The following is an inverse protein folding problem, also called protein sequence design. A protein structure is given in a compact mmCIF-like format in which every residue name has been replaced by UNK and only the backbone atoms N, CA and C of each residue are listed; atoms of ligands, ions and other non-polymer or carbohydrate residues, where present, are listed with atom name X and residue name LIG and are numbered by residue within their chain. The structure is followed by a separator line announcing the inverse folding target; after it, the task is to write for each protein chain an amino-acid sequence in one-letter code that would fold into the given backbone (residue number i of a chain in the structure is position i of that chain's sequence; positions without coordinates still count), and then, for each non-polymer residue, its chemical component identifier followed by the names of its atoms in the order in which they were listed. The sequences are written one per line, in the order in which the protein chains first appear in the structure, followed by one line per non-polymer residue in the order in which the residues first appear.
data_IF_374107378083
#
_entry.id   IF_374107378083
#
_cell.length_a   1.000
_cell.length_b   1.000
_cell.length_c   1.000
_cell.angle_alpha   90.00
_cell.angle_beta   90.00
_cell.angle_gamma   90.00
#
_symmetry.space_group_name_H-M   'P 1'
#
loop_
_entity.id
_entity.type
_entity.pdbx_description
1 polymer ?
#
# COMPACT_ATOMS: atom_id res chain seq x y z
N UNK A 1 19.97 26.20 -6.33
CA UNK A 1 19.20 24.97 -6.18
C UNK A 1 19.74 23.49 -6.00
N UNK A 2 19.80 22.76 -4.85
CA UNK A 2 20.92 21.94 -5.15
C UNK A 2 19.75 20.35 -5.78
N UNK A 3 20.12 19.67 -7.05
CA UNK A 3 19.44 19.14 -7.86
C UNK A 3 18.75 17.85 -6.84
N UNK A 4 17.81 17.87 -7.20
CA UNK A 4 17.05 16.21 -6.47
C UNK A 4 17.55 14.79 -6.55
N UNK A 5 17.67 14.13 -5.56
CA UNK A 5 18.55 13.23 -5.60
C UNK A 5 17.26 11.81 -5.81
N UNK A 6 17.37 11.05 -6.80
CA UNK A 6 16.77 10.06 -7.09
C UNK A 6 17.40 8.69 -6.75
N UNK A 7 17.51 7.47 -6.45
CA UNK A 7 17.83 6.33 -5.67
C UNK A 7 16.49 5.05 -6.50
N UNK A 8 17.05 4.50 -7.37
CA UNK A 8 15.74 3.61 -7.73
C UNK A 8 16.13 2.31 -6.86
N UNK A 9 14.85 2.32 -6.38
CA UNK A 9 14.64 0.45 -5.58
C UNK A 9 15.61 -0.16 -6.26
N UNK A 10 16.25 -1.50 -5.25
CA UNK A 10 16.81 -2.79 -6.00
C UNK A 10 16.29 -3.86 -4.77
N UNK A 11 16.32 -4.79 -4.67
CA UNK A 11 15.55 -5.68 -3.92
C UNK A 11 16.38 -5.80 -2.43
N UNK A 12 17.24 -5.10 -2.39
CA UNK A 12 17.53 -4.69 -0.92
C UNK A 12 17.95 -3.40 -0.70
N UNK A 13 17.62 -2.57 -1.18
CA UNK A 13 17.98 -1.23 -0.58
C UNK A 13 16.82 -0.30 -1.50
N UNK A 14 16.67 0.85 -0.64
CA UNK A 14 14.77 1.56 -0.88
C UNK A 14 15.27 2.16 -1.72
N UNK A 15 14.19 2.44 -2.50
CA UNK A 15 14.06 3.75 -2.94
C UNK A 15 13.94 5.22 -2.45
N UNK A 16 14.74 6.36 -2.69
CA UNK A 16 14.69 7.40 -2.67
C UNK A 16 14.51 8.48 -3.20
N UNK A 17 13.27 9.77 -2.73
CA UNK A 17 13.37 10.54 -3.19
C UNK A 17 13.00 11.94 -2.88
N UNK A 18 14.38 12.43 -2.75
CA UNK A 18 14.74 14.09 -2.44
C UNK A 18 14.31 15.20 -3.36
N UNK A 19 13.59 15.89 -3.55
CA UNK A 19 12.88 16.84 -4.28
C UNK A 19 12.60 17.81 -3.51
N UNK A 20 13.75 19.02 -3.11
CA UNK A 20 13.29 20.45 -2.57
C UNK A 20 12.41 21.37 -3.24
N UNK A 21 11.58 20.84 -4.54
CA UNK A 21 11.29 21.96 -5.84
C UNK A 21 9.79 21.15 -5.25
N UNK A 22 9.74 19.81 -5.06
CA UNK A 22 8.04 19.07 -4.67
C UNK A 22 7.76 19.22 -3.30
N UNK A 23 9.13 19.41 -2.50
CA UNK A 23 8.72 19.26 -0.74
C UNK A 23 8.90 17.93 -0.57
N UNK A 24 9.20 17.06 -1.27
CA UNK A 24 9.13 15.83 -1.50
C UNK A 24 10.44 15.09 -0.69
N UNK A 25 10.43 14.47 0.90
CA UNK A 25 11.18 13.69 1.05
C UNK A 25 10.95 12.49 1.26
N UNK A 26 11.48 11.19 0.77
CA UNK A 26 11.24 9.99 0.98
C UNK A 26 11.67 9.02 0.77
N UNK A 27 11.45 8.00 1.79
CA UNK A 27 12.90 6.64 1.85
C UNK A 27 11.39 5.63 1.70
N UNK A 28 11.58 4.45 0.81
CA UNK A 28 10.63 3.78 0.53
C UNK A 28 11.09 2.54 0.20
N UNK A 29 10.32 1.24 0.51
CA UNK A 29 10.77 -0.33 0.18
C UNK A 29 11.53 -0.81 1.34
N UNK A 30 12.09 -1.96 0.85
CA UNK A 30 13.09 -2.66 1.47
C UNK A 30 14.95 -2.09 2.00
N UNK A 31 15.51 -1.63 3.42
CA UNK A 31 16.50 -1.66 3.41
C UNK A 31 17.45 -2.53 3.98
N UNK A 32 18.23 -3.46 3.42
CA UNK A 32 18.67 -3.97 3.42
C UNK A 32 20.17 -4.00 3.06
N UNK A 33 20.92 -2.64 2.25
CA UNK A 33 22.25 -3.06 1.51
C UNK A 33 23.12 -3.83 1.85
N UNK A 34 23.78 -4.05 1.03
CA UNK A 34 24.96 -5.02 1.36
C UNK A 34 25.87 -3.83 1.80
N UNK A 35 25.94 -2.55 1.62
CA UNK A 35 26.91 -1.49 2.32
C UNK A 35 26.07 -0.47 2.63
N UNK A 36 25.49 -0.62 3.69
CA UNK A 36 24.52 0.62 4.15
C UNK A 36 25.32 1.82 4.19
N UNK A 37 26.88 1.84 4.76
CA UNK A 37 27.80 2.85 4.87
C UNK A 37 28.08 3.51 3.82
N UNK A 38 27.70 3.31 2.83
CA UNK A 38 28.51 3.48 1.31
C UNK A 38 26.54 4.18 0.92
N UNK A 39 25.91 3.68 0.89
CA UNK A 39 24.34 3.70 0.44
C UNK A 39 23.54 5.07 1.49
N UNK A 40 23.90 4.91 2.67
CA UNK A 40 23.49 6.24 3.37
C UNK A 40 24.69 7.32 3.43
N UNK A 41 25.90 7.63 3.15
CA UNK A 41 26.80 8.10 2.94
C UNK A 41 26.46 9.14 2.39
N UNK A 42 25.89 8.30 0.61
CA UNK A 42 25.78 9.54 -0.13
C UNK A 42 24.25 10.02 0.03
N UNK A 43 23.18 9.65 0.87
CA UNK A 43 22.15 10.51 1.22
C UNK A 43 22.29 11.52 2.15
N UNK A 44 23.19 11.34 3.24
CA UNK A 44 23.61 12.28 4.43
C UNK A 44 24.78 13.13 3.66
N UNK A 45 25.34 12.78 2.50
CA UNK A 45 25.94 13.73 2.20
C UNK A 45 25.50 15.04 1.13
N UNK A 46 24.01 14.62 0.50
CA UNK A 46 23.00 15.19 0.05
C UNK A 46 22.42 15.76 0.80
N UNK A 47 21.95 15.55 2.14
CA UNK A 47 21.37 16.35 2.90
C UNK A 47 22.10 17.43 3.33
N UNK A 48 23.37 17.13 3.76
CA UNK A 48 24.28 18.20 4.34
C UNK A 48 24.41 19.31 3.25
N UNK A 49 24.43 19.19 1.86
CA UNK A 49 24.42 20.24 1.23
C UNK A 49 23.09 20.54 0.88
N UNK A 50 22.18 20.26 0.92
CA UNK A 50 20.85 20.90 1.04
C UNK A 50 20.46 21.54 2.22
N UNK A 51 21.14 21.28 3.04
CA UNK A 51 21.16 21.94 4.81
C UNK A 51 21.93 23.30 4.21
N UNK A 52 22.95 23.81 3.90
CA UNK A 52 23.95 24.69 3.43
C UNK A 52 23.11 25.33 2.32
N UNK A 53 22.27 24.75 1.30
CA UNK A 53 21.54 25.96 0.57
C UNK A 53 20.54 26.51 0.90
N UNK A 54 19.40 25.00 1.87
CA UNK A 54 18.25 25.57 2.30
C UNK A 54 18.71 27.05 3.45
N UNK A 55 19.56 27.08 4.14
CA UNK A 55 19.84 27.83 5.45
C UNK A 55 20.09 29.06 4.55
N UNK A 56 21.13 29.20 3.81
CA UNK A 56 20.92 31.04 2.74
C UNK A 56 19.80 31.12 2.49
N UNK A 57 18.66 30.59 1.33
CA UNK A 57 17.52 31.25 1.29
C UNK A 57 16.77 31.05 2.30
N UNK A 58 16.86 30.92 3.74
CA UNK A 58 15.69 31.56 4.93
C UNK A 58 15.84 32.49 4.97
N UNK A 59 17.59 32.88 5.20
CA UNK A 59 17.69 34.87 5.13
C UNK A 59 17.12 35.59 4.07
N UNK A 60 16.72 35.71 3.15
CA UNK A 60 15.81 35.76 1.82
C UNK A 60 14.33 35.83 2.15
N UNK A 61 13.94 34.91 3.08
CA UNK A 61 12.31 34.68 2.35
C UNK A 61 12.34 33.76 3.67
N UNK A 62 10.83 34.37 4.34
CA UNK A 62 10.10 34.17 5.62
C UNK A 62 8.65 33.85 5.09
N UNK A 63 9.44 32.39 4.85
CA UNK A 63 8.32 31.51 4.64
C UNK A 63 8.92 30.07 4.83
N UNK A 64 8.70 29.44 6.20
CA UNK A 64 8.59 27.99 6.59
C UNK A 64 8.10 26.83 6.02
N UNK A 65 8.92 26.42 4.49
CA UNK A 65 8.53 25.33 3.62
C UNK A 65 8.23 23.75 4.98
N UNK A 66 7.07 23.38 4.81
CA UNK A 66 6.71 22.10 5.44
C UNK A 66 7.72 21.09 4.76
N UNK A 67 8.64 20.34 5.67
CA UNK A 67 9.68 19.41 5.59
C UNK A 67 9.23 18.30 6.30
N UNK A 68 8.30 17.35 5.43
CA UNK A 68 8.04 15.82 5.92
C UNK A 68 9.04 15.21 5.53
N UNK A 69 9.69 14.40 5.90
CA UNK A 69 10.04 13.22 5.96
C UNK A 69 9.56 12.30 6.10
N UNK A 70 9.25 11.22 4.89
CA UNK A 70 8.29 10.23 4.67
C UNK A 70 9.10 8.95 4.79
N UNK A 71 8.98 8.14 5.74
CA UNK A 71 9.58 7.17 5.78
C UNK A 71 8.12 5.79 5.32
N UNK A 72 8.28 4.68 4.19
CA UNK A 72 7.24 3.64 3.99
C UNK A 72 8.14 2.58 3.87
N UNK A 73 8.46 2.04 4.82
CA UNK A 73 9.67 0.82 4.61
C UNK A 73 8.77 -0.56 4.64
N UNK A 74 9.31 -1.63 4.02
CA UNK A 74 8.68 -2.53 4.19
C UNK A 74 9.58 -3.79 4.98
N UNK A 75 10.74 -3.39 5.34
CA UNK A 75 11.90 -4.28 5.92
C UNK A 75 12.90 -3.42 6.06
N UNK A 76 13.61 -3.11 7.13
CA UNK A 76 15.25 -2.83 7.60
C UNK A 76 15.72 -3.65 8.72
N UNK A 77 16.92 -3.91 8.03
CA UNK A 77 17.96 -4.39 8.79
C UNK A 77 18.45 -3.46 10.44
N UNK A 78 18.86 -3.91 11.20
CA UNK A 78 19.62 -3.51 12.51
C UNK A 78 20.86 -2.42 11.78
N UNK A 79 21.13 -2.74 11.02
CA UNK A 79 22.53 -1.57 10.34
C UNK A 79 21.73 -0.54 9.90
N UNK A 80 21.07 -0.98 8.73
CA UNK A 80 20.18 0.61 8.17
C UNK A 80 19.02 1.31 9.22
N UNK A 81 18.44 0.52 10.43
CA UNK A 81 18.35 1.40 11.52
C UNK A 81 18.86 2.33 12.31
N UNK A 82 20.24 1.93 12.25
CA UNK A 82 21.01 2.95 12.90
C UNK A 82 21.28 4.66 11.98
N UNK A 83 21.09 4.18 10.56
CA UNK A 83 21.34 4.57 9.40
C UNK A 83 19.88 5.87 9.16
N UNK A 84 19.00 5.06 9.38
CA UNK A 84 17.40 5.35 9.19
C UNK A 84 17.55 6.72 10.56
N UNK A 85 17.83 6.27 11.78
CA UNK A 85 17.75 7.48 13.14
C UNK A 85 18.97 8.31 12.59
N UNK A 86 19.80 8.41 11.98
CA UNK A 86 20.88 9.31 11.72
C UNK A 86 20.19 10.18 10.87
N UNK A 87 19.64 10.09 9.71
CA UNK A 87 18.36 10.82 8.96
C UNK A 87 17.35 11.66 9.66
N UNK A 88 16.72 10.88 10.68
CA UNK A 88 15.61 11.03 11.38
C UNK A 88 16.00 12.16 12.39
N UNK A 89 17.01 12.23 12.63
CA UNK A 89 17.94 13.38 13.91
C UNK A 89 18.60 14.47 13.07
N UNK A 90 18.64 14.34 11.69
CA UNK A 90 18.92 15.30 10.65
C UNK A 90 18.10 16.32 10.66
N UNK A 91 16.59 15.50 10.31
CA UNK A 91 15.62 16.57 10.60
C UNK A 91 15.32 16.83 11.89
N UNK A 92 15.54 16.37 13.13
CA UNK A 92 14.99 16.75 14.12
C UNK A 92 16.11 18.15 14.20
N UNK A 93 17.38 18.16 14.10
CA UNK A 93 18.60 19.08 13.67
C UNK A 93 17.55 20.10 12.94
N UNK A 94 17.04 20.26 12.03
CA UNK A 94 16.39 21.12 11.80
C UNK A 94 15.05 21.87 12.38
N UNK A 95 14.13 20.69 12.78
CA UNK A 95 13.37 21.17 13.47
C UNK A 95 13.32 21.96 14.61
N UNK A 96 14.43 21.83 15.36
CA UNK A 96 15.49 22.59 16.45
C UNK A 96 15.49 23.91 15.74
N UNK A 97 16.56 24.28 14.41
CA UNK A 97 15.94 25.47 14.13
C UNK A 97 14.65 26.39 13.24
N UNK A 98 13.92 25.68 14.35
CA UNK A 98 12.23 26.14 14.12
C UNK A 98 11.59 26.22 12.90
N UNK A 99 12.66 24.92 11.93
CA UNK A 99 11.94 24.56 11.31
C UNK A 99 10.35 23.86 10.84
N UNK A 100 9.63 23.70 10.08
CA UNK A 100 8.42 23.26 9.98
C UNK A 100 8.69 21.76 9.68
N UNK A 101 9.41 20.82 10.13
CA UNK A 101 9.93 19.43 9.78
C UNK A 101 9.01 18.39 10.85
N UNK A 102 8.79 17.05 9.76
CA UNK A 102 8.20 15.97 11.00
C UNK A 102 8.69 14.59 10.25
N UNK A 103 8.15 13.44 10.68
CA UNK A 103 8.46 12.13 10.09
C UNK A 103 7.04 11.69 9.97
N UNK A 104 6.84 11.06 8.63
CA UNK A 104 5.40 10.59 8.56
C UNK A 104 5.95 9.21 8.06
N UNK A 105 5.66 8.48 9.19
CA UNK A 105 6.07 7.02 9.34
C UNK A 105 4.70 6.07 8.87
N UNK A 106 4.91 5.49 7.67
CA UNK A 106 3.64 4.89 7.47
C UNK A 106 4.07 2.63 7.52
N UNK A 107 3.51 2.63 8.03
CA UNK A 107 3.61 1.06 8.76
C UNK A 107 2.04 0.37 8.17
N UNK A 108 1.94 -1.40 7.70
CA UNK A 108 1.04 -1.91 7.72
C UNK A 108 0.14 -2.05 8.85
N UNK A 109 -1.26 -2.37 8.76
CA UNK A 109 -2.05 -2.47 9.82
C UNK A 109 -1.57 -3.76 10.90
N UNK A 110 -1.04 -4.74 9.79
CA UNK A 110 -0.92 -6.27 10.39
C UNK A 110 0.26 -6.72 10.81
N UNK A 111 0.86 -4.75 10.83
CA UNK A 111 2.75 -5.24 11.11
C UNK A 111 3.01 -4.30 12.32
N UNK A 112 2.62 -5.01 13.70
CA UNK A 112 2.78 -4.63 15.11
C UNK A 112 4.24 -4.54 15.14
N UNK A 113 5.29 -5.06 14.55
CA UNK A 113 6.67 -5.12 14.96
C UNK A 113 7.32 -3.68 13.90
N UNK A 114 7.01 -3.24 12.85
CA UNK A 114 7.02 -1.99 11.98
C UNK A 114 6.30 -0.88 12.74
N UNK A 115 5.22 -0.88 13.36
CA UNK A 115 4.38 0.25 13.81
C UNK A 115 5.51 0.26 15.53
N UNK A 116 5.59 -0.79 16.30
CA UNK A 116 6.59 -0.66 17.12
C UNK A 116 7.86 -0.13 17.19
N UNK A 117 8.90 -0.36 16.07
CA UNK A 117 9.80 0.18 15.78
C UNK A 117 10.42 1.96 15.29
N UNK A 118 8.21 2.29 14.74
CA UNK A 118 8.34 3.57 14.62
C UNK A 118 7.89 4.27 15.81
N UNK A 119 7.55 3.86 16.65
CA UNK A 119 7.11 4.34 18.25
C UNK A 119 8.06 4.31 18.94
N UNK A 120 9.07 3.50 19.16
CA UNK A 120 10.77 3.42 19.64
C UNK A 120 11.41 5.07 18.82
N UNK A 121 11.65 4.47 17.86
CA UNK A 121 12.25 6.07 17.01
C UNK A 121 11.64 7.26 17.20
N UNK A 122 10.27 7.30 17.33
CA UNK A 122 9.46 8.33 17.68
C UNK A 122 9.92 8.77 19.27
N UNK A 123 10.30 7.94 20.35
CA UNK A 123 10.79 8.03 21.54
C UNK A 123 12.08 8.32 21.70
N UNK A 124 12.78 8.34 20.92
CA UNK A 124 14.55 8.49 20.57
C UNK A 124 14.76 9.85 19.76
N UNK A 125 13.91 10.82 19.42
CA UNK A 125 13.77 12.29 19.36
C UNK A 125 12.97 13.16 19.29
N UNK A 126 13.33 14.80 19.36
CA UNK A 126 12.11 15.28 19.48
C UNK A 126 11.51 15.70 18.74
N UNK A 127 11.50 15.59 17.07
CA UNK A 127 11.33 15.78 15.97
C UNK A 127 9.42 14.78 16.06
N UNK A 128 8.52 15.93 15.77
CA UNK A 128 7.27 15.49 16.05
C UNK A 128 7.32 13.99 14.56
N UNK A 129 6.62 12.85 15.23
CA UNK A 129 6.43 12.18 14.26
C UNK A 129 4.61 11.64 13.88
N UNK A 130 4.15 11.32 12.86
CA UNK A 130 2.60 11.38 12.23
C UNK A 130 2.88 9.44 12.26
N UNK A 131 1.97 9.02 12.26
CA UNK A 131 2.18 7.26 12.52
C UNK A 131 0.35 7.19 11.41
N UNK A 132 0.89 6.69 10.39
CA UNK A 132 -0.19 6.63 9.06
C UNK A 132 -0.08 4.89 8.59
N UNK A 133 -0.91 4.42 9.15
CA UNK A 133 -1.52 3.43 8.47
C UNK A 133 -1.61 2.84 7.09
N UNK A 134 -1.27 1.76 6.62
CA UNK A 134 -1.19 1.62 5.01
C UNK A 134 -2.27 0.09 5.24
N UNK A 135 -3.22 0.22 4.82
CA UNK A 135 -4.27 -0.57 4.83
C UNK A 135 -3.98 -1.20 2.83
N UNK A 136 -2.80 -2.34 2.59
CA UNK A 136 -2.57 -2.51 1.32
C UNK A 136 -4.34 -3.91 0.81
N UNK A 137 -4.45 -4.29 1.86
CA UNK A 137 -5.50 -5.15 1.65
C UNK A 137 -6.97 -4.21 1.79
N UNK A 138 -7.86 -5.60 1.84
CA UNK A 138 -9.07 -4.84 1.82
C UNK A 138 -10.07 -6.37 3.01
N UNK A 139 -10.10 -6.15 4.16
CA UNK A 139 -11.64 -7.04 4.90
C UNK A 139 -12.67 -5.98 5.52
N UNK A 140 -13.40 -7.04 4.73
CA UNK A 140 -14.98 -6.33 5.25
C UNK A 140 -16.22 -7.52 5.93
N UNK A 141 -15.67 -7.34 7.53
CA UNK A 141 -16.61 -8.50 7.84
C UNK A 141 -17.85 -8.82 7.59
N UNK A 142 -18.20 -10.21 7.72
CA UNK A 142 -19.75 -10.64 6.58
C UNK A 142 -20.36 -10.18 8.10
N UNK A 143 -21.60 -10.32 7.54
CA UNK A 143 -23.33 -9.95 8.51
C UNK A 143 -23.94 -11.12 8.25
N UNK A 144 -24.97 -10.76 8.57
CA UNK A 144 -26.00 -11.94 8.40
C UNK A 144 -26.57 -11.72 6.28
N UNK A 145 -26.49 -10.38 6.39
CA UNK A 145 -26.78 -10.11 4.85
C UNK A 145 -25.83 -9.71 3.84
N UNK A 146 -24.51 -9.76 4.45
CA UNK A 146 -23.37 -8.99 3.44
C UNK A 146 -22.03 -10.37 3.49
N UNK A 147 -21.67 -10.79 2.55
CA UNK A 147 -20.53 -11.71 2.52
C UNK A 147 -18.79 -10.86 3.20
N UNK A 148 -18.46 -11.93 3.64
CA UNK A 148 -17.01 -11.27 3.92
C UNK A 148 -16.50 -11.01 2.67
N UNK A 149 -15.36 -10.16 2.56
CA UNK A 149 -14.47 -9.74 2.00
C UNK A 149 -13.16 -9.79 2.52
N UNK A 150 -11.89 -10.54 1.63
CA UNK A 150 -11.09 -10.65 2.66
C UNK A 150 -9.69 -10.65 1.53
N UNK A 151 -9.03 -9.79 0.75
CA UNK A 151 -7.90 -9.11 0.20
C UNK A 151 -6.65 -9.51 0.53
N UNK A 152 -5.96 -10.24 0.95
CA UNK A 152 -4.81 -10.48 1.43
C UNK A 152 -3.71 -10.53 0.59
N UNK A 153 -2.87 -9.77 0.52
CA UNK A 153 -2.14 -9.49 -0.39
C UNK A 153 -0.88 -9.63 -0.36
N UNK A 154 -1.06 -10.53 1.09
CA UNK A 154 0.60 -11.26 1.65
C UNK A 154 0.48 -12.87 0.66
N UNK A 155 -1.13 -12.96 1.22
CA UNK A 155 -1.17 -14.45 0.46
C UNK A 155 -1.40 -14.54 -0.73
N UNK A 156 -1.69 -13.31 -1.63
CA UNK A 156 -2.14 -13.02 -3.15
C UNK A 156 -3.68 -14.02 -3.08
N UNK A 157 -3.90 -14.13 -2.09
CA UNK A 157 -5.70 -14.57 -2.15
C UNK A 157 -6.48 -13.35 -1.86
N UNK A 158 -7.57 -13.73 -2.69
CA UNK A 158 -8.80 -12.46 -2.40
C UNK A 158 -9.73 -13.42 -2.52
N UNK A 159 -10.77 -13.46 -1.51
CA UNK A 159 -11.78 -13.87 -1.44
C UNK A 159 -13.10 -12.95 -0.64
N UNK A 160 -14.46 -13.90 -1.82
CA UNK A 160 -15.68 -12.92 -1.08
C UNK A 160 -16.43 -14.18 -0.94
N UNK A 161 -16.84 -14.29 0.45
CA UNK A 161 -17.62 -15.87 1.13
C UNK A 161 -18.76 -15.00 1.93
N UNK A 162 -19.71 -15.90 1.82
CA UNK A 162 -20.88 -16.06 2.32
C UNK A 162 -22.71 -15.76 1.10
N UNK A 163 -23.28 -14.82 1.87
CA UNK A 163 -24.78 -14.46 1.14
C UNK A 163 -24.40 -12.93 0.62
N UNK A 164 -24.65 -12.23 -0.16
CA UNK A 164 -24.87 -10.90 -0.70
C UNK A 164 -25.86 -10.74 -1.47
N UNK A 165 -26.96 -10.58 -0.01
CA UNK A 165 -28.46 -9.43 -0.06
C UNK A 165 -28.20 -8.10 0.70
N UNK A 166 -27.51 -7.34 0.59
CA UNK A 166 -27.72 -6.08 1.50
C UNK A 166 -28.81 -5.47 1.21
N UNK A 167 -29.08 -4.34 1.61
CA UNK A 167 -29.68 -3.17 1.54
C UNK A 167 -29.42 -2.46 0.49
N UNK A 168 -28.40 -2.20 1.01
CA UNK A 168 -27.09 -0.68 -0.08
C UNK A 168 -26.12 -1.48 -0.64
N UNK A 169 -26.65 -2.32 -1.80
CA UNK A 169 -25.36 -3.48 -2.12
C UNK A 169 -24.33 -1.54 -2.90
N UNK A 170 -24.24 -0.89 -3.39
CA UNK A 170 -23.76 0.50 -4.09
C UNK A 170 -22.92 0.40 -2.88
N UNK A 171 -23.38 1.01 -1.43
CA UNK A 171 -22.59 1.16 -0.25
C UNK A 171 -21.32 -0.03 -0.11
N UNK A 172 -21.90 -1.06 0.15
CA UNK A 172 -20.98 -1.97 0.28
C UNK A 172 -20.34 -2.49 -0.84
N UNK A 173 -19.97 -2.76 -1.76
CA UNK A 173 -19.27 -2.61 -2.71
C UNK A 173 -18.40 -1.90 -3.57
N UNK A 174 -18.73 -0.32 -3.04
CA UNK A 174 -17.76 0.48 -3.13
C UNK A 174 -16.27 0.33 -2.84
N UNK A 175 -16.26 0.25 -1.66
CA UNK A 175 -15.03 -0.07 -0.99
C UNK A 175 -13.90 -1.00 -1.97
N UNK A 176 -15.14 -2.30 -2.28
CA UNK A 176 -14.37 -3.40 -3.30
C UNK A 176 -13.64 -2.97 -4.34
N UNK A 177 -14.65 -2.52 -4.85
CA UNK A 177 -14.49 -1.86 -6.49
C UNK A 177 -13.39 -1.03 -6.47
N UNK A 178 -13.39 0.51 -6.02
CA UNK A 178 -12.37 1.02 -5.56
C UNK A 178 -11.25 0.59 -4.98
N UNK A 179 -10.98 -0.78 -4.47
CA UNK A 179 -9.79 -0.92 -3.84
C UNK A 179 -9.17 -1.92 -5.51
N UNK A 180 -9.89 -2.63 -6.45
CA UNK A 180 -9.37 -3.30 -7.29
C UNK A 180 -8.88 -1.90 -8.28
N UNK A 181 -10.15 -1.18 -8.91
CA UNK A 181 -9.69 0.10 -9.23
C UNK A 181 -7.85 0.83 -9.30
N UNK A 182 -8.11 1.13 -7.89
CA UNK A 182 -6.55 1.55 -7.44
C UNK A 182 -5.43 1.19 -7.14
N UNK A 183 -5.60 -0.59 -6.51
CA UNK A 183 -4.48 -0.69 -5.77
C UNK A 183 -4.82 -2.19 -7.09
N UNK A 184 -5.35 -2.72 -7.81
CA UNK A 184 -5.51 -3.71 -8.32
C UNK A 184 -3.89 -3.99 -9.74
N UNK A 185 -3.94 -3.12 -10.46
CA UNK A 185 -2.43 -2.88 -11.06
C UNK A 185 -1.10 -3.22 -9.74
N UNK A 186 -0.91 -3.14 -8.69
CA UNK A 186 0.14 -3.17 -7.79
C UNK A 186 -0.02 -4.16 -7.29
N UNK A 187 -0.72 -4.89 -6.52
CA UNK A 187 -1.15 -6.07 -5.79
C UNK A 187 -1.97 -7.70 -6.37
N UNK A 188 -2.35 -7.39 -7.68
CA UNK A 188 -2.54 -8.69 -8.33
C UNK A 188 -1.73 -8.64 -8.88
N UNK A 189 -0.87 -10.33 -9.25
CA UNK A 189 -0.03 -10.54 -9.76
C UNK A 189 -0.24 -12.00 -10.30
N UNK A 190 0.53 -12.60 -11.03
CA UNK A 190 0.42 -13.65 -12.23
C UNK A 190 -0.05 -15.15 -11.18
N UNK A 191 0.55 -14.98 -9.90
CA UNK A 191 0.62 -16.00 -8.34
C UNK A 191 -0.83 -15.56 -7.73
N UNK A 192 -1.67 -14.77 -8.04
CA UNK A 192 -2.77 -14.30 -7.41
C UNK A 192 -3.76 -15.47 -7.34
N UNK A 193 -5.08 -15.41 -6.47
CA UNK A 193 -5.98 -16.41 -6.49
C UNK A 193 -7.38 -16.10 -6.07
N UNK A 194 -8.37 -15.08 -6.76
CA UNK A 194 -9.62 -14.87 -6.47
C UNK A 194 -10.79 -16.39 -6.17
N UNK A 195 -11.27 -16.02 -5.26
CA UNK A 195 -12.12 -17.44 -4.48
C UNK A 195 -13.04 -16.76 -4.21
N UNK A 196 -14.04 -17.09 -5.32
CA UNK A 196 -15.91 -16.57 -5.10
C UNK A 196 -16.82 -18.20 -4.16
N UNK A 197 -17.01 -17.90 -3.12
CA UNK A 197 -17.80 -18.59 -2.27
C UNK A 197 -19.07 -18.04 -1.90
N UNK A 198 -19.98 -17.92 -2.87
CA UNK A 198 -21.51 -17.16 -2.50
C UNK A 198 -22.50 -17.92 -2.72
N UNK A 199 -23.85 -18.08 -1.57
CA UNK A 199 -24.13 -19.11 -1.53
C UNK A 199 -25.88 -18.13 -1.70
N UNK A 200 -25.62 -17.28 -1.87
CA UNK A 200 -26.73 -16.58 -2.88
C UNK A 200 -26.46 -14.90 -3.11
N UNK A 201 -27.53 -14.75 -4.20
CA UNK A 201 -26.64 -13.17 -4.47
C UNK A 201 -28.36 -12.68 -5.09
N UNK A 202 -28.66 -11.19 -4.36
CA UNK A 202 -29.73 -10.44 -4.70
C UNK A 202 -29.24 -9.74 -6.66
N UNK A 203 -29.87 -9.45 -7.09
CA UNK A 203 -30.39 -8.39 -7.93
C UNK A 203 -29.40 -7.63 -8.31
N UNK A 204 -29.10 -6.28 -7.57
CA UNK A 204 -28.26 -5.69 -6.99
C UNK A 204 -26.83 -6.01 -6.48
N UNK A 205 -26.75 -6.96 -6.22
CA UNK A 205 -25.42 -7.56 -5.39
C UNK A 205 -24.68 -8.29 -7.19
N UNK A 206 -25.57 -8.68 -7.76
CA UNK A 206 -25.11 -9.27 -8.76
C UNK A 206 -24.74 -7.93 -10.56
N UNK A 207 -25.17 -7.16 -9.87
CA UNK A 207 -25.12 -6.03 -10.65
C UNK A 207 -23.78 -5.29 -10.43
N UNK A 208 -23.13 -5.34 -8.65
CA UNK A 208 -22.12 -4.72 -8.40
C UNK A 208 -21.13 -6.37 -8.78
N UNK A 209 -21.19 -7.32 -8.59
CA UNK A 209 -20.03 -8.00 -9.04
C UNK A 209 -19.87 -8.47 -10.46
N UNK A 210 -20.80 -8.40 -11.52
CA UNK A 210 -20.53 -7.94 -12.87
C UNK A 210 -19.56 -6.66 -13.09
N UNK A 211 -19.54 -5.90 -12.36
CA UNK A 211 -18.30 -4.51 -12.19
C UNK A 211 -17.06 -4.97 -12.02
N UNK A 212 -17.20 -5.99 -10.88
CA UNK A 212 -15.80 -6.24 -10.03
C UNK A 212 -14.87 -7.63 -11.31
N UNK A 213 -16.26 -8.20 -11.57
CA UNK A 213 -15.49 -9.40 -13.03
C UNK A 213 -15.17 -8.52 -14.11
N UNK A 214 -15.31 -7.46 -14.31
CA UNK A 214 -15.37 -6.18 -15.35
C UNK A 214 -14.10 -5.88 -15.04
N UNK A 215 -13.78 -5.50 -13.80
CA UNK A 215 -12.30 -5.10 -13.18
C UNK A 215 -11.02 -6.11 -13.69
N UNK A 216 -11.47 -6.81 -12.96
CA UNK A 216 -10.63 -8.06 -12.59
C UNK A 216 -9.86 -8.51 -14.46
N UNK A 217 -11.15 -8.31 -15.39
CA UNK A 217 -10.75 -8.67 -17.05
C UNK A 217 -9.75 -7.49 -17.25
N UNK A 218 -10.39 -6.13 -17.25
CA UNK A 218 -8.74 -5.28 -17.43
C UNK A 218 -7.37 -5.55 -16.34
N UNK A 219 -7.56 -6.04 -15.49
CA UNK A 219 -6.07 -6.32 -15.16
C UNK A 219 -6.07 -7.32 -15.43
N UNK A 220 -6.63 -8.47 -16.17
CA UNK A 220 -6.46 -9.86 -16.59
C UNK A 220 -5.87 -9.06 -18.31
N UNK A 221 -4.30 -9.11 -18.33
CA UNK A 221 -3.66 -9.19 -19.72
C UNK A 221 -3.01 -10.37 -19.72
N UNK A 222 -2.39 -9.95 -21.13
CA UNK A 222 -1.58 -10.79 -21.77
C UNK A 222 -0.12 -10.88 -20.93
N UNK A 223 0.01 -10.39 -19.85
CA UNK A 223 1.51 -10.02 -19.05
C UNK A 223 0.75 -10.67 -17.37
N UNK A 224 -0.71 -10.37 -16.90
CA UNK A 224 -0.95 -11.16 -15.67
C UNK A 224 -2.13 -12.17 -15.75
N UNK A 225 -1.87 -13.11 -15.21
CA UNK A 225 -3.22 -14.07 -15.39
C UNK A 225 -2.61 -14.44 -14.41
N UNK A 226 -3.93 -14.63 -13.81
CA UNK A 226 -4.30 -14.66 -12.22
C UNK A 226 -5.59 -15.92 -12.25
N UNK A 227 -5.48 -17.13 -11.12
CA UNK A 227 -6.23 -17.30 -10.98
C UNK A 227 -7.86 -16.95 -10.65
N UNK A 228 -9.14 -17.68 -10.83
CA UNK A 228 -9.89 -17.01 -10.31
C UNK A 228 -10.94 -18.75 -10.47
N UNK A 229 -11.15 -18.48 -9.08
CA UNK A 229 -11.98 -19.75 -8.41
C UNK A 229 -13.56 -19.49 -8.21
N UNK A 230 -14.49 -20.35 -8.77
CA UNK A 230 -15.81 -20.04 -8.33
C UNK A 230 -16.63 -21.27 -8.11
N UNK A 231 -17.08 -21.38 -6.74
CA UNK A 231 -17.27 -22.52 -5.37
C UNK A 231 -18.83 -22.41 -5.62
N UNK A 232 -19.74 -23.47 -5.91
CA UNK A 232 -20.47 -23.59 -5.89
C UNK A 232 -21.16 -25.09 -4.88
N UNK A 233 -22.72 -25.15 -4.47
CA UNK A 233 -23.20 -26.21 -4.05
C UNK A 233 -24.36 -26.97 -4.95
N UNK A 234 -25.04 -26.29 -5.82
CA UNK A 234 -25.74 -26.76 -6.63
C UNK A 234 -26.09 -26.25 -7.92
N UNK A 235 -27.19 -26.78 -8.80
CA UNK A 235 -26.87 -26.35 -9.93
C UNK A 235 -27.33 -24.55 -10.27
N UNK A 236 -28.59 -24.28 -9.62
CA UNK A 236 -29.02 -23.24 -9.24
C UNK A 236 -27.29 -22.19 -9.43
N UNK A 237 -26.76 -22.12 -8.35
CA UNK A 237 -25.82 -21.31 -7.91
C UNK A 237 -24.90 -21.52 -8.95
N UNK A 238 -24.79 -22.54 -9.80
CA UNK A 238 -23.66 -22.61 -10.80
C UNK A 238 -23.92 -21.76 -11.96
N UNK A 239 -25.29 -21.99 -12.23
CA UNK A 239 -26.36 -21.18 -13.92
C UNK A 239 -26.63 -19.73 -12.83
N UNK A 240 -26.29 -18.86 -11.57
CA UNK A 240 -26.30 -17.47 -11.68
C UNK A 240 -24.87 -17.23 -11.53
N UNK A 241 -23.27 -18.10 -11.68
CA UNK A 241 -22.26 -17.76 -11.69
C UNK A 241 -22.09 -17.89 -12.93
N UNK A 242 -22.73 -18.61 -13.83
CA UNK A 242 -22.54 -18.30 -15.65
C UNK A 242 -22.94 -17.55 -16.34
N UNK A 243 -24.40 -17.06 -15.41
CA UNK A 243 -24.98 -15.62 -16.10
C UNK A 243 -24.63 -14.59 -15.64
N UNK A 244 -23.74 -14.47 -14.79
CA UNK A 244 -22.86 -13.53 -14.20
C UNK A 244 -21.96 -13.41 -15.42
N UNK A 245 -21.05 -14.38 -15.72
CA UNK A 245 -19.77 -14.47 -16.64
C UNK A 245 -19.87 -14.17 -17.93
N UNK A 246 -21.18 -14.16 -18.32
CA UNK A 246 -21.77 -14.01 -19.99
C UNK A 246 -21.14 -12.77 -19.91
N UNK A 247 -20.22 -12.91 -21.37
CA UNK A 247 -19.39 -12.02 -22.22
C UNK A 247 -18.02 -11.06 -21.18
N UNK A 248 -18.27 -12.02 -20.17
CA UNK A 248 -16.87 -12.08 -19.97
C UNK A 248 -15.50 -13.08 -19.89
N UNK A 249 -14.54 -12.61 -20.45
CA UNK A 249 -13.10 -13.48 -21.04
C UNK A 249 -12.48 -13.85 -19.97
N UNK A 250 -12.86 -13.99 -18.63
CA UNK A 250 -11.83 -14.54 -17.80
C UNK A 250 -11.99 -15.75 -17.32
N UNK A 251 -11.11 -16.61 -17.82
CA UNK A 251 -10.72 -17.95 -17.26
C UNK A 251 -11.22 -18.35 -16.28
N UNK A 252 -12.30 -18.09 -15.53
CA UNK A 252 -13.39 -18.87 -14.09
C UNK A 252 -13.27 -20.34 -13.88
N UNK A 253 -12.93 -20.67 -12.84
CA UNK A 253 -12.46 -22.69 -13.06
C UNK A 253 -14.24 -22.62 -11.76
N UNK A 254 -14.77 -23.59 -11.94
CA UNK A 254 -16.51 -23.14 -11.50
C UNK A 254 -15.86 -24.88 -10.89
N UNK A 255 -16.10 -24.80 -8.98
CA UNK A 255 -16.03 -26.04 -8.48
C UNK A 255 -17.54 -25.98 -7.45
N UNK A 256 -17.91 -27.50 -7.77
CA UNK A 256 -18.79 -27.90 -6.63
C UNK A 256 -17.86 -28.18 -5.23
N UNK A 257 -18.84 -28.04 -4.05
CA UNK A 257 -18.55 -27.93 -2.58
C UNK A 257 -19.65 -29.12 -2.24
N UNK A 258 -18.25 -29.80 -1.68
CA UNK A 258 -19.07 -31.17 -1.13
C UNK A 258 -20.09 -30.53 0.18
#
# INVERSE_FOLDING_TARGET
MIASLFVKPTETSPKVVFDPKQGIFEISGESKPADCREFFGKLMSWLDEYKKVFIKRKKLVTGHGKLNLTLKLDYFNSTSAVYLLEVIRFFERLWEEMYNAKVLWYYQEIDEDMKETGEEFSSLVKLPFEMIVINEGLLIEATKNTPLVNFDVKKKVFGINGKSFPENADEFYTPILQWIEVKGNEYVKASSVFNFHLAYINTASLKALRRMLELLEKLHSASVHFEINWFYADEEELEEARDLAVNISLPIKYHLTD
#
